data_IF_516295415945
#
_entry.id   IF_516295415945
#
_cell.length_a   1.000
_cell.length_b   1.000
_cell.length_c   1.000
_cell.angle_alpha   90.00
_cell.angle_beta   90.00
_cell.angle_gamma   90.00
#
_symmetry.space_group_name_H-M   'P 1'
#
loop_
_entity.id
_entity.type
_entity.pdbx_description
1 polymer ?
#
# COMPACT_ATOMS: atom_id res chain seq x y z
N UNK A 1 19.28 46.78 -28.42
CA UNK A 1 18.55 47.60 -27.27
C UNK A 1 17.36 46.48 -27.78
N UNK A 2 16.45 46.05 -28.58
CA UNK A 2 14.97 45.54 -28.82
C UNK A 2 15.15 44.03 -28.53
N UNK A 3 16.54 43.28 -29.40
CA UNK A 3 16.08 42.08 -29.41
C UNK A 3 16.24 40.99 -27.41
N UNK A 4 17.18 42.10 -26.42
CA UNK A 4 17.39 42.31 -24.74
C UNK A 4 15.59 42.03 -24.27
N UNK A 5 15.18 43.20 -25.12
CA UNK A 5 13.72 43.31 -24.23
C UNK A 5 12.62 41.96 -24.71
N UNK A 6 12.60 41.61 -25.49
CA UNK A 6 12.00 40.38 -26.24
C UNK A 6 12.55 38.87 -25.21
N UNK A 7 14.02 39.26 -24.76
CA UNK A 7 14.02 38.05 -24.48
C UNK A 7 13.59 38.01 -23.02
N UNK A 8 13.64 39.08 -22.63
CA UNK A 8 13.21 39.66 -21.13
C UNK A 8 11.75 39.19 -20.90
N UNK A 9 11.48 40.08 -22.03
CA UNK A 9 9.68 39.79 -21.91
C UNK A 9 9.15 37.64 -21.81
N UNK A 10 10.14 37.18 -22.56
CA UNK A 10 9.55 35.63 -22.76
C UNK A 10 10.24 34.99 -21.58
N UNK A 11 10.99 35.06 -20.63
CA UNK A 11 11.92 34.92 -19.45
C UNK A 11 10.89 35.08 -18.91
N UNK A 12 10.26 36.33 -18.53
CA UNK A 12 9.17 36.69 -17.58
C UNK A 12 7.86 35.97 -17.70
N UNK A 13 7.38 35.72 -19.00
CA UNK A 13 6.19 34.97 -19.39
C UNK A 13 6.92 33.62 -18.88
N UNK A 14 7.58 32.74 -18.82
CA UNK A 14 8.07 31.57 -18.98
C UNK A 14 7.90 31.37 -17.18
N UNK A 15 8.30 31.97 -16.36
CA UNK A 15 8.77 32.06 -14.92
C UNK A 15 6.97 32.38 -14.61
N UNK A 16 6.33 32.99 -14.79
CA UNK A 16 4.75 33.26 -14.49
C UNK A 16 3.80 32.23 -14.59
N UNK A 17 4.33 31.21 -15.98
CA UNK A 17 3.94 29.97 -16.31
C UNK A 17 4.39 29.04 -15.27
N UNK A 18 5.73 28.58 -15.19
CA UNK A 18 6.07 27.85 -14.07
C UNK A 18 5.18 28.40 -12.68
N UNK A 19 5.30 29.77 -12.29
CA UNK A 19 4.58 29.95 -11.22
C UNK A 19 3.47 29.78 -10.56
N UNK A 20 2.98 29.84 -11.76
CA UNK A 20 1.48 29.38 -11.44
C UNK A 20 0.81 27.87 -11.79
N UNK A 21 1.70 27.43 -12.86
CA UNK A 21 1.82 25.89 -12.18
C UNK A 21 2.18 25.21 -11.03
N UNK A 22 3.27 25.70 -10.33
CA UNK A 22 3.69 25.29 -9.19
C UNK A 22 2.41 25.30 -8.14
N UNK A 23 2.32 27.16 -7.98
CA UNK A 23 0.85 26.85 -7.26
C UNK A 23 -0.51 26.65 -7.09
N UNK A 24 -0.88 25.85 -8.77
CA UNK A 24 -2.03 25.07 -8.96
C UNK A 24 -1.65 24.01 -8.60
N UNK A 25 -0.84 23.42 -8.51
CA UNK A 25 -0.30 21.95 -7.75
C UNK A 25 0.03 21.73 -6.54
N UNK A 26 0.44 23.18 -5.55
CA UNK A 26 0.49 23.28 -4.22
C UNK A 26 -1.21 23.28 -3.55
N UNK A 27 -2.09 23.81 -4.46
CA UNK A 27 -2.80 24.74 -4.13
C UNK A 27 -4.21 23.14 -4.24
N UNK A 28 -3.76 22.05 -5.33
CA UNK A 28 -4.11 20.99 -5.77
C UNK A 28 -3.82 19.86 -4.06
N UNK A 29 -2.71 20.25 -3.67
CA UNK A 29 -2.09 18.93 -2.75
C UNK A 29 -2.61 19.66 -1.12
N UNK A 30 -2.74 21.18 -1.18
CA UNK A 30 -3.75 21.42 -0.21
C UNK A 30 -5.14 21.38 0.00
N UNK A 31 -5.69 21.46 -1.15
CA UNK A 31 -7.56 20.63 -0.99
C UNK A 31 -7.63 19.29 -0.69
N UNK A 32 -6.69 18.33 -0.70
CA UNK A 32 -6.62 16.71 -0.45
C UNK A 32 -6.75 16.79 0.65
N UNK A 33 -7.81 16.04 1.62
CA UNK A 33 -7.49 15.75 2.76
C UNK A 33 -6.78 14.29 2.71
N UNK A 34 -5.46 14.57 3.56
CA UNK A 34 -4.87 13.12 3.75
C UNK A 34 -5.77 12.02 3.88
N UNK A 35 -5.48 10.82 3.11
CA UNK A 35 -6.53 9.11 3.44
C UNK A 35 -6.44 9.03 4.66
N UNK A 36 -7.83 8.70 5.09
CA UNK A 36 -7.85 8.33 6.36
C UNK A 36 -7.00 6.84 6.81
N UNK A 37 -6.19 6.68 7.58
CA UNK A 37 -5.48 5.61 8.56
C UNK A 37 -6.51 4.20 7.86
N UNK A 38 -7.50 4.15 8.14
CA UNK A 38 -8.50 3.28 7.86
C UNK A 38 -8.23 2.67 6.24
N UNK A 39 -8.25 3.78 5.52
CA UNK A 39 -8.09 3.84 3.64
C UNK A 39 -6.78 3.36 3.68
N UNK A 40 -6.25 3.75 4.35
CA UNK A 40 -4.09 3.27 3.93
C UNK A 40 -3.70 1.82 4.45
N UNK A 41 -4.55 1.39 5.35
CA UNK A 41 -4.59 0.02 5.53
C UNK A 41 -4.68 -1.10 4.67
N UNK A 42 -5.32 -0.96 3.41
CA UNK A 42 -5.64 -1.69 2.41
C UNK A 42 -4.97 -1.21 1.16
N UNK A 43 -3.75 -0.49 1.38
CA UNK A 43 -3.34 -0.26 0.03
C UNK A 43 -1.89 -0.18 0.13
N UNK A 44 -1.80 -1.83 0.21
CA UNK A 44 -0.53 -2.18 -0.08
C UNK A 44 0.34 -2.00 -1.48
N UNK A 45 1.31 -1.72 -1.05
CA UNK A 45 2.53 -1.38 -2.07
C UNK A 45 3.67 -1.84 -1.82
N UNK A 46 3.98 -2.88 -2.33
CA UNK A 46 5.07 -4.27 -2.22
C UNK A 46 5.31 -5.25 -2.99
N UNK A 47 6.57 -6.22 -2.74
CA UNK A 47 6.37 -7.49 -3.56
C UNK A 47 5.25 -8.18 -3.33
N UNK A 48 4.68 -8.60 -4.48
CA UNK A 48 3.44 -9.39 -4.45
C UNK A 48 3.06 -10.73 -4.32
N UNK A 49 2.87 -11.37 -3.75
CA UNK A 49 2.69 -13.19 -3.63
C UNK A 49 1.13 -13.17 -4.37
N UNK A 50 0.94 -13.88 -5.29
CA UNK A 50 0.02 -14.07 -5.88
C UNK A 50 -1.13 -15.27 -5.13
N UNK A 51 -2.54 -14.92 -5.43
CA UNK A 51 -2.85 -16.71 -4.52
C UNK A 51 -3.34 -17.66 -5.62
N UNK A 52 -3.13 -17.41 -7.26
CA UNK A 52 -2.66 -18.38 -8.15
C UNK A 52 -1.33 -19.25 -7.79
N UNK A 53 -0.51 -18.65 -7.62
CA UNK A 53 0.69 -19.11 -6.97
C UNK A 53 0.58 -20.08 -6.26
N UNK A 54 -0.19 -19.81 -4.84
CA UNK A 54 -0.25 -20.35 -4.05
C UNK A 54 -0.86 -21.70 -3.91
N UNK A 55 -2.10 -21.54 -4.81
CA UNK A 55 -3.00 -22.82 -5.56
C UNK A 55 -1.97 -23.88 -6.44
N UNK A 56 -1.69 -23.07 -6.78
CA UNK A 56 -0.37 -24.32 -7.80
C UNK A 56 0.13 -24.87 -6.97
N UNK A 57 1.14 -24.41 -5.94
CA UNK A 57 1.70 -25.55 -5.10
C UNK A 57 0.95 -26.50 -4.36
N UNK A 58 -0.04 -25.67 -3.84
CA UNK A 58 -1.11 -26.31 -3.24
C UNK A 58 -1.73 -27.79 -3.99
N UNK A 59 -2.21 -27.18 -4.99
CA UNK A 59 -2.53 -28.78 -5.95
C UNK A 59 -1.57 -30.17 -6.02
N UNK A 60 -0.35 -29.33 -6.23
CA UNK A 60 1.03 -30.22 -6.42
C UNK A 60 1.17 -30.86 -5.24
N UNK A 61 0.48 -30.81 -3.94
CA UNK A 61 0.58 -31.27 -2.35
C UNK A 61 1.98 -30.86 -2.25
N UNK A 62 2.46 -29.73 -2.42
CA UNK A 62 3.76 -29.22 -1.84
C UNK A 62 3.52 -28.06 -1.03
N UNK A 63 3.46 -28.73 0.35
CA UNK A 63 2.82 -27.82 1.51
C UNK A 63 4.09 -26.75 2.26
N UNK A 64 5.23 -28.18 1.71
CA UNK A 64 6.35 -27.06 2.58
C UNK A 64 6.57 -25.53 1.74
N UNK A 65 6.57 -25.60 0.66
CA UNK A 65 6.30 -24.27 -0.34
C UNK A 65 5.20 -23.06 -0.09
N UNK A 66 3.74 -24.01 0.28
CA UNK A 66 2.32 -23.25 0.27
C UNK A 66 2.80 -22.18 1.71
N UNK A 67 3.76 -22.77 2.87
CA UNK A 67 3.62 -22.36 3.47
C UNK A 67 5.04 -21.32 3.69
N UNK A 68 5.85 -21.32 3.13
CA UNK A 68 6.94 -20.22 2.55
C UNK A 68 6.13 -19.44 1.99
N UNK A 69 5.66 -19.54 1.02
CA UNK A 69 4.85 -18.75 0.30
C UNK A 69 4.20 -17.45 1.08
N UNK A 70 2.85 -18.07 1.99
CA UNK A 70 2.00 -17.45 3.09
C UNK A 70 3.27 -16.59 4.00
N UNK A 71 4.01 -17.55 4.41
CA UNK A 71 4.55 -16.34 5.50
C UNK A 71 5.15 -15.85 4.97
N UNK A 72 5.89 -15.43 3.72
CA UNK A 72 6.65 -14.79 3.16
C UNK A 72 5.48 -13.40 2.74
N UNK A 73 4.55 -14.07 2.29
CA UNK A 73 3.53 -12.65 2.74
C UNK A 73 2.74 -12.07 3.47
N UNK A 74 2.61 -12.54 4.73
CA UNK A 74 2.30 -12.58 6.36
C UNK A 74 3.21 -11.45 6.86
N UNK A 75 5.04 -11.57 6.53
CA UNK A 75 6.02 -10.74 6.60
C UNK A 75 6.02 -9.65 5.73
N UNK A 76 5.82 -9.71 4.83
CA UNK A 76 5.72 -8.71 3.77
C UNK A 76 4.47 -7.36 4.34
N UNK A 77 2.91 -8.12 4.56
CA UNK A 77 1.85 -7.23 5.01
C UNK A 77 2.23 -6.61 6.61
N UNK A 78 2.86 -7.05 7.08
CA UNK A 78 3.58 -6.77 8.49
C UNK A 78 4.09 -5.83 8.58
N UNK A 79 5.27 -5.86 7.32
CA UNK A 79 6.68 -4.62 7.02
C UNK A 79 6.31 -3.15 6.33
N UNK A 80 4.75 -4.01 5.50
CA UNK A 80 3.97 -2.65 5.21
C UNK A 80 3.17 -1.96 6.19
N UNK A 81 2.70 -2.45 7.22
CA UNK A 81 2.23 -1.57 7.88
C UNK A 81 3.02 -0.92 8.87
N UNK A 82 4.37 -1.44 9.43
CA UNK A 82 5.26 -0.74 10.03
C UNK A 82 5.93 0.06 9.44
N UNK A 83 6.47 0.07 8.10
CA UNK A 83 6.51 1.50 7.08
C UNK A 83 5.36 2.26 6.83
N UNK A 84 4.29 2.56 6.63
CA UNK A 84 2.96 3.47 6.93
C UNK A 84 2.95 3.41 7.72
N UNK A 85 2.63 3.45 9.04
CA UNK A 85 2.17 4.01 10.11
C UNK A 85 3.47 4.37 11.31
N UNK A 86 4.72 4.16 10.91
CA UNK A 86 5.88 4.65 11.78
C UNK A 86 6.04 3.66 12.74
N UNK A 87 6.95 3.31 13.86
CA UNK A 87 7.42 2.63 14.34
C UNK A 87 6.68 2.23 15.81
N UNK A 88 6.16 3.04 16.49
CA UNK A 88 5.22 2.64 17.70
C UNK A 88 3.92 2.30 17.15
N UNK A 89 3.11 3.18 16.51
CA UNK A 89 1.89 2.76 15.74
C UNK A 89 1.62 2.09 15.28
N UNK A 90 2.67 1.42 14.21
CA UNK A 90 2.83 0.35 13.02
C UNK A 90 2.89 -1.06 14.39
N UNK A 91 3.76 -0.96 14.84
CA UNK A 91 4.25 -2.01 16.30
C UNK A 91 2.91 -2.71 16.55
N UNK A 92 2.26 -1.65 17.28
CA UNK A 92 0.84 -1.49 18.15
C UNK A 92 -0.30 -2.23 17.18
N UNK A 93 -0.33 -2.02 15.49
CA UNK A 93 -1.07 -2.61 14.56
C UNK A 93 -0.67 -3.98 14.49
N UNK A 94 0.56 -4.33 13.85
CA UNK A 94 0.95 -5.79 13.82
C UNK A 94 0.63 -6.58 15.13
N UNK A 95 1.06 -5.88 16.30
CA UNK A 95 0.21 -6.95 17.38
C UNK A 95 -0.83 -7.09 17.74
N UNK A 96 -2.07 -6.32 17.14
CA UNK A 96 -3.17 -6.39 16.62
C UNK A 96 -3.50 -7.01 15.72
N UNK A 97 -3.27 -7.76 14.98
CA UNK A 97 -3.40 -8.50 13.68
C UNK A 97 -3.05 -9.69 14.48
N UNK A 98 -3.79 -10.81 14.19
CA UNK A 98 -4.13 -12.13 14.10
C UNK A 98 -3.07 -12.68 13.12
N UNK A 99 -2.22 -13.25 13.39
CA UNK A 99 -1.60 -13.77 12.46
C UNK A 99 -2.35 -15.05 12.38
N UNK A 100 -2.85 -15.42 10.85
CA UNK A 100 -3.65 -16.20 10.32
C UNK A 100 -3.30 -17.65 10.15
N UNK A 101 -3.97 -18.65 10.67
CA UNK A 101 -3.57 -20.24 10.65
C UNK A 101 -3.59 -19.97 8.67
N UNK A 102 -2.77 -20.69 8.40
CA UNK A 102 -1.98 -20.72 6.62
C UNK A 102 -3.42 -21.15 6.04
N UNK A 103 -3.85 -22.34 6.79
CA UNK A 103 -5.19 -22.99 5.71
C UNK A 103 -6.35 -21.91 6.24
N UNK A 104 -6.20 -20.98 6.43
CA UNK A 104 -7.23 -19.84 6.44
C UNK A 104 -7.03 -18.88 5.09
N UNK A 105 -5.83 -18.57 5.21
CA UNK A 105 -5.34 -18.12 3.87
C UNK A 105 -5.47 -19.09 2.64
N UNK A 106 -5.12 -20.08 2.40
CA UNK A 106 -5.41 -20.91 1.39
C UNK A 106 -6.54 -21.16 0.94
N UNK A 107 -7.58 -21.09 1.53
CA UNK A 107 -8.82 -20.98 1.35
C UNK A 107 -9.81 -19.23 0.73
N UNK A 108 -9.00 -18.99 1.10
CA UNK A 108 -9.34 -17.26 0.32
C UNK A 108 -8.86 -17.32 -0.25
N UNK A 109 -7.48 -18.30 -0.82
CA UNK A 109 -6.58 -17.86 -2.12
C UNK A 109 -7.56 -18.69 -3.12
N UNK A 110 -8.22 -19.82 -2.70
CA UNK A 110 -9.23 -20.67 -4.00
C UNK A 110 -10.45 -19.69 -4.46
N UNK A 111 -10.58 -19.26 -3.10
CA UNK A 111 -12.39 -18.01 -3.58
C UNK A 111 -11.77 -16.94 -4.36
N UNK A 112 -10.43 -16.38 -3.90
CA UNK A 112 -9.89 -15.18 -5.42
C UNK A 112 -8.72 -15.26 -5.58
N UNK A 113 -8.16 -16.48 -7.07
CA UNK A 113 -7.00 -16.43 -7.44
C UNK A 113 -6.17 -15.72 -8.13
N UNK A 114 -7.31 -14.14 -8.05
CA UNK A 114 -6.53 -13.31 -8.78
C UNK A 114 -5.76 -12.10 -7.90
N UNK A 115 -6.14 -11.98 -6.80
CA UNK A 115 -5.65 -11.53 -5.63
C UNK A 115 -4.33 -11.92 -5.50
N UNK A 116 -3.72 -10.72 -4.55
CA UNK A 116 -2.43 -11.03 -3.52
C UNK A 116 -2.76 -11.29 -2.02
N UNK A 117 -2.04 -12.22 -1.59
CA UNK A 117 -2.11 -12.68 -0.24
C UNK A 117 -1.76 -11.72 0.43
N UNK A 118 -1.05 -10.81 -0.11
CA UNK A 118 -0.54 -9.58 1.37
C UNK A 118 -1.91 -8.54 1.40
N UNK A 119 -2.55 -8.21 0.61
CA UNK A 119 -3.57 -7.73 0.49
C UNK A 119 -4.99 -8.56 1.30
N UNK A 120 -5.04 -9.94 0.86
CA UNK A 120 -5.86 -10.91 1.59
C UNK A 120 -5.65 -10.65 3.38
N UNK A 121 -4.19 -10.82 3.83
CA UNK A 121 -3.54 -10.98 5.07
C UNK A 121 -4.35 -9.32 5.70
N UNK A 122 -4.05 -8.04 4.98
CA UNK A 122 -4.75 -6.72 5.39
C UNK A 122 -5.92 -6.60 5.43
N UNK A 123 -7.15 -7.19 4.71
CA UNK A 123 -8.21 -7.23 4.75
C UNK A 123 -8.87 -7.94 5.63
N UNK A 124 -8.21 -8.89 6.01
CA UNK A 124 -9.16 -10.09 7.14
C UNK A 124 -8.79 -9.22 8.80
N UNK A 125 -7.17 -8.62 8.52
CA UNK A 125 -7.34 -7.97 10.02
C UNK A 125 -7.85 -6.63 10.33
N UNK A 126 -7.67 -5.81 9.15
CA UNK A 126 -8.55 -4.77 8.78
C UNK A 126 -10.03 -4.49 10.52
N UNK A 127 -10.16 -5.43 10.17
CA UNK A 127 -11.59 -5.10 11.24
C UNK A 127 -11.10 -5.20 12.68
N UNK A 128 -10.09 -5.76 13.22
CA UNK A 128 -9.91 -5.89 14.53
C UNK A 128 -8.75 -4.56 15.17
N UNK A 129 -8.12 -4.71 13.62
CA UNK A 129 -7.53 -3.45 14.03
C UNK A 129 -7.98 -2.47 14.64
N UNK A 130 -9.24 -1.71 13.72
CA UNK A 130 -10.03 -0.79 13.65
C UNK A 130 -10.97 -1.17 15.17
N UNK A 131 -11.55 -2.21 15.68
CA UNK A 131 -12.18 -2.48 16.78
C UNK A 131 -10.92 -1.95 17.89
N UNK A 132 -9.93 -2.77 17.98
CA UNK A 132 -8.99 -1.72 18.77
C UNK A 132 -8.66 -0.12 18.45
N UNK A 133 -9.23 0.77 17.77
CA UNK A 133 -9.40 1.87 17.57
C UNK A 133 -7.62 2.28 16.94
N UNK A 134 -6.67 1.42 16.28
CA UNK A 134 -5.76 1.85 15.73
C UNK A 134 -5.70 2.50 14.57
N UNK A 135 -6.92 2.40 13.81
CA UNK A 135 -7.43 3.00 12.52
C UNK A 135 -8.77 3.61 12.39
#
# INVERSE_FOLDING_TARGET
>A
MRAYIKQLAVSAGILAMVGSACYALGYGFYQQQPLRDSDYFTMYVGPSTHCNTVNYYQQKGDQKKVEVLLRYAEDNAMEYLMKRFGKDKGMDIVGACEMQRHEALVSACMNSPEDQVEMLVLEHNKPQVKEKGLI
#
